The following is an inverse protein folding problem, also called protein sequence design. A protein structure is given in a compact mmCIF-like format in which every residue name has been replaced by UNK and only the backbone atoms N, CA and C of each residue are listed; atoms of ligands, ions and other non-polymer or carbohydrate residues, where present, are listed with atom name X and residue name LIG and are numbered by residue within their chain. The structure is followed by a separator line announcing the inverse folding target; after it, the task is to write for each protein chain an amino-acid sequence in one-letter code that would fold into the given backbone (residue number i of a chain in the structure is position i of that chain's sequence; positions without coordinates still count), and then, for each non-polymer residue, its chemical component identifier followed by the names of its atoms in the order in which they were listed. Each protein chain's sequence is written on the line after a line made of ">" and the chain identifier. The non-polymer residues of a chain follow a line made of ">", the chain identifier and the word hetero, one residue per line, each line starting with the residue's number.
data_IF_387279903717
#
_entry.id   IF_387279903717
#
_cell.length_a   1.000
_cell.length_b   1.000
_cell.length_c   1.000
_cell.angle_alpha   90.00
_cell.angle_beta   90.00
_cell.angle_gamma   90.00
#
_symmetry.space_group_name_H-M   'P 1'
#
loop_
_entity.id
_entity.type
_entity.pdbx_description
1 polymer ?
#
# COMPACT_ATOMS: atom_id res chain seq x y z
N UNK A 1 -10.86 -34.93 -8.38
CA UNK A 1 -12.03 -34.43 -9.30
C UNK A 1 -11.81 -33.05 -9.43
N UNK A 2 -11.47 -32.58 -11.07
CA UNK A 2 -10.81 -31.33 -10.98
C UNK A 2 -12.20 -30.35 -11.26
N UNK A 3 -11.98 -29.32 -10.37
CA UNK A 3 -12.95 -28.16 -9.91
C UNK A 3 -13.07 -27.21 -11.56
N UNK A 4 -14.34 -28.26 -12.14
CA UNK A 4 -13.58 -26.58 -13.46
C UNK A 4 -14.90 -25.55 -12.88
N UNK A 5 -14.31 -24.41 -13.14
CA UNK A 5 -15.10 -23.34 -12.52
C UNK A 5 -15.95 -23.02 -14.11
N UNK A 6 -16.98 -23.09 -14.25
CA UNK A 6 -17.41 -22.50 -14.88
C UNK A 6 -17.42 -20.54 -15.01
N UNK A 7 -17.40 -20.22 -15.73
CA UNK A 7 -18.00 -18.47 -15.78
C UNK A 7 -19.04 -18.29 -15.78
N UNK A 8 -19.54 -17.02 -14.78
CA UNK A 8 -20.94 -16.41 -14.34
C UNK A 8 -21.35 -15.70 -15.56
N UNK A 9 -22.27 -15.49 -16.60
CA UNK A 9 -22.35 -14.31 -17.61
C UNK A 9 -21.58 -14.05 -18.69
N UNK A 10 -21.63 -13.04 -19.24
CA UNK A 10 -20.54 -12.49 -20.15
C UNK A 10 -19.27 -11.88 -19.60
N UNK A 11 -18.47 -12.32 -20.96
CA UNK A 11 -17.28 -10.92 -20.28
C UNK A 11 -17.53 -9.90 -20.97
N UNK A 12 -17.73 -8.76 -20.62
CA UNK A 12 -17.75 -7.26 -21.41
C UNK A 12 -16.91 -6.84 -21.99
N UNK A 13 -16.98 -6.61 -22.91
CA UNK A 13 -15.91 -5.52 -24.07
C UNK A 13 -15.89 -3.97 -23.32
N UNK A 14 -16.90 -3.88 -22.48
CA UNK A 14 -16.62 -2.04 -21.97
C UNK A 14 -16.84 -2.48 -20.58
N UNK A 15 -15.54 -2.40 -20.35
CA UNK A 15 -15.45 -2.41 -18.87
C UNK A 15 -15.92 -1.42 -17.80
N UNK A 16 -16.44 -1.81 -16.46
CA UNK A 16 -16.78 -0.94 -15.20
C UNK A 16 -15.27 -0.62 -14.67
N UNK A 17 -15.18 1.18 -14.58
CA UNK A 17 -14.03 1.49 -14.09
C UNK A 17 -14.53 1.72 -12.34
N UNK A 18 -14.04 0.83 -11.59
CA UNK A 18 -14.20 0.83 -10.11
C UNK A 18 -12.69 1.64 -9.35
N UNK A 19 -13.76 3.21 -8.60
CA UNK A 19 -12.95 4.24 -8.73
C UNK A 19 -11.68 4.05 -7.71
N UNK A 20 -12.25 3.29 -6.40
CA UNK A 20 -11.57 3.02 -5.36
C UNK A 20 -10.52 2.27 -5.15
N UNK A 21 -10.44 1.24 -6.48
CA UNK A 21 -9.29 0.18 -6.33
C UNK A 21 -8.49 0.76 -7.55
N UNK A 22 -8.90 1.71 -8.71
CA UNK A 22 -8.10 2.15 -10.27
C UNK A 22 -8.48 0.59 -10.79
N UNK A 23 -9.23 0.16 -10.69
CA UNK A 23 -9.72 -1.16 -11.77
C UNK A 23 -10.57 -0.94 -12.75
N UNK A 24 -9.94 -2.00 -13.98
CA UNK A 24 -11.45 -1.91 -14.65
C UNK A 24 -11.80 -3.62 -14.56
N UNK A 25 -13.23 -3.60 -14.20
CA UNK A 25 -13.67 -4.60 -14.36
C UNK A 25 -14.30 -5.52 -15.81
N UNK A 26 -14.04 -6.75 -16.45
CA UNK A 26 -14.16 -6.92 -17.21
C UNK A 26 -15.45 -7.79 -17.10
N UNK A 27 -15.61 -8.66 -15.76
CA UNK A 27 -16.16 -9.69 -15.49
C UNK A 27 -17.19 -9.73 -13.93
N UNK A 28 -17.70 -10.47 -13.58
CA UNK A 28 -18.10 -10.90 -12.56
C UNK A 28 -17.42 -11.43 -11.23
N UNK A 29 -16.57 -12.68 -11.95
CA UNK A 29 -15.12 -13.09 -11.34
C UNK A 29 -14.23 -12.19 -10.96
N UNK A 30 -14.30 -11.04 -12.03
CA UNK A 30 -12.90 -10.37 -11.18
C UNK A 30 -13.21 -9.29 -10.33
N UNK A 31 -14.96 -8.99 -9.96
CA UNK A 31 -15.40 -8.01 -9.27
C UNK A 31 -15.49 -9.42 -8.10
N UNK A 32 -15.53 -10.48 -8.05
CA UNK A 32 -15.15 -11.81 -7.29
C UNK A 32 -14.24 -11.21 -6.18
N UNK A 33 -13.12 -11.56 -7.04
CA UNK A 33 -11.56 -11.28 -7.19
C UNK A 33 -11.20 -9.85 -5.96
N UNK A 34 -11.80 -8.79 -6.69
CA UNK A 34 -11.64 -7.60 -5.46
C UNK A 34 -12.18 -7.75 -4.57
N UNK A 35 -13.76 -8.31 -4.37
CA UNK A 35 -14.42 -8.25 -3.60
C UNK A 35 -13.60 -9.31 -2.09
N UNK A 36 -12.59 -10.54 -2.78
CA UNK A 36 -12.14 -11.16 -2.00
C UNK A 36 -10.84 -10.30 -1.34
N UNK A 37 -9.67 -10.05 -1.94
CA UNK A 37 -9.06 -9.46 -1.52
C UNK A 37 -9.18 -8.14 -0.68
N UNK A 38 -9.74 -7.20 -1.49
CA UNK A 38 -9.96 -6.29 -0.69
C UNK A 38 -10.85 -5.92 0.55
N UNK A 39 -12.17 -7.15 1.24
CA UNK A 39 -13.44 -6.93 1.79
C UNK A 39 -13.17 -5.76 2.66
N UNK A 40 -12.39 -5.78 3.30
CA UNK A 40 -12.13 -4.62 4.20
C UNK A 40 -11.86 -3.45 4.16
N UNK A 41 -11.60 -2.93 3.23
CA UNK A 41 -11.56 -1.79 2.03
C UNK A 41 -12.79 -1.10 1.51
N UNK A 42 -13.71 -2.44 1.39
CA UNK A 42 -14.89 -2.08 0.39
C UNK A 42 -15.88 -1.07 1.38
N UNK A 43 -16.65 0.14 0.21
CA UNK A 43 -17.67 0.60 0.75
C UNK A 43 -18.73 0.51 0.42
N UNK A 44 -20.03 0.91 1.02
CA UNK A 44 -21.79 0.80 0.02
C UNK A 44 -21.33 1.67 -1.09
N UNK A 45 -20.48 3.24 -1.16
CA UNK A 45 -20.47 3.59 -2.30
C UNK A 45 -19.60 2.71 -3.75
N UNK A 46 -18.97 1.49 -3.19
CA UNK A 46 -18.18 0.76 -4.15
C UNK A 46 -19.25 0.10 -5.32
N UNK A 47 -20.17 0.05 -4.44
CA UNK A 47 -21.90 -0.95 -5.45
C UNK A 47 -22.91 0.28 -5.74
N UNK A 48 -22.04 1.32 -6.31
CA UNK A 48 -22.94 2.29 -7.37
C UNK A 48 -24.26 1.31 -8.32
N UNK A 49 -24.91 2.30 -8.62
CA UNK A 49 -26.34 2.07 -9.55
C UNK A 49 -25.40 1.87 -10.99
N UNK A 50 -24.52 2.69 -11.42
CA UNK A 50 -23.64 2.55 -12.62
C UNK A 50 -23.34 0.61 -12.68
N UNK A 51 -22.29 0.13 -11.39
CA UNK A 51 -22.17 -1.19 -11.43
C UNK A 51 -23.04 -2.43 -11.66
N UNK A 52 -24.45 -1.67 -10.86
CA UNK A 52 -25.50 -2.35 -11.01
C UNK A 52 -26.10 -2.78 -12.12
N UNK A 53 -26.33 -1.84 -12.66
CA UNK A 53 -26.97 -1.23 -14.62
C UNK A 53 -25.70 -2.10 -15.34
N UNK A 54 -24.20 -1.94 -15.23
CA UNK A 54 -22.91 -3.02 -15.97
C UNK A 54 -23.51 -4.06 -15.49
N UNK A 55 -23.54 -5.05 -14.68
CA UNK A 55 -23.88 -6.56 -14.25
C UNK A 55 -25.40 -6.82 -14.73
N UNK A 56 -26.16 -5.78 -15.07
CA UNK A 56 -27.48 -6.54 -15.56
C UNK A 56 -26.97 -6.45 -17.11
N UNK A 57 -26.45 -4.88 -17.71
CA UNK A 57 -26.65 -5.00 -19.25
C UNK A 57 -25.73 -5.47 -20.16
N UNK A 58 -24.20 -5.39 -19.44
CA UNK A 58 -23.19 -5.63 -20.14
C UNK A 58 -22.58 -7.31 -19.37
N UNK A 59 -22.89 -7.84 -18.37
CA UNK A 59 -22.57 -9.49 -18.04
C UNK A 59 -23.79 -10.00 -18.10
N UNK A 60 -25.05 -9.38 -18.47
CA UNK A 60 -26.31 -10.18 -18.47
C UNK A 60 -26.85 -11.06 -17.34
N UNK A 61 -26.27 -10.35 -15.83
CA UNK A 61 -27.06 -11.22 -14.85
C UNK A 61 -28.24 -10.35 -14.41
N UNK A 62 -29.07 -9.94 -15.31
CA UNK A 62 -30.34 -9.63 -14.95
C UNK A 62 -30.99 -10.12 -13.26
N UNK A 63 -30.40 -11.41 -12.91
CA UNK A 63 -31.40 -11.62 -11.24
C UNK A 63 -30.49 -11.29 -10.22
N UNK A 64 -29.17 -11.14 -10.65
CA UNK A 64 -28.10 -10.63 -9.56
C UNK A 64 -28.48 -9.28 -10.07
N UNK A 65 -28.77 -8.18 -10.52
CA UNK A 65 -29.48 -6.83 -10.80
C UNK A 65 -30.29 -5.94 -9.99
N UNK A 66 -31.24 -7.28 -10.07
CA UNK A 66 -32.77 -7.37 -9.47
C UNK A 66 -32.58 -7.08 -7.78
N UNK A 67 -31.68 -8.32 -7.73
CA UNK A 67 -31.75 -8.33 -6.28
C UNK A 67 -30.70 -7.51 -5.92
N UNK A 68 -29.92 -6.91 -6.22
CA UNK A 68 -28.98 -5.87 -6.01
C UNK A 68 -29.57 -4.60 -5.50
N UNK A 69 -30.34 -4.29 -6.33
CA UNK A 69 -31.83 -3.06 -6.42
C UNK A 69 -33.00 -3.16 -5.38
N UNK A 70 -33.37 -4.29 -5.18
CA UNK A 70 -33.72 -4.69 -3.85
C UNK A 70 -33.33 -4.72 -2.64
N UNK A 71 -32.22 -4.79 -2.47
CA UNK A 71 -30.92 -4.45 -1.29
C UNK A 71 -31.14 -3.39 -0.89
N UNK A 72 -30.27 -2.42 -2.56
CA UNK A 72 -30.40 -1.04 -2.37
C UNK A 72 -31.63 -0.15 -1.59
N UNK A 73 -32.57 -0.26 -2.36
CA UNK A 73 -33.88 0.00 -1.95
C UNK A 73 -34.13 -0.08 -0.59
N UNK A 74 -34.32 -1.69 -0.39
CA UNK A 74 -34.00 -2.04 1.37
C UNK A 74 -32.93 -1.48 2.63
N UNK A 75 -32.24 -0.70 1.87
CA UNK A 75 -31.16 -0.19 2.66
C UNK A 75 -30.53 -0.86 3.38
N UNK A 76 -30.03 -2.24 2.84
CA UNK A 76 -29.18 -3.38 3.62
C UNK A 76 -27.89 -2.82 2.98
N UNK A 77 -26.71 -3.26 3.96
CA UNK A 77 -25.31 -2.97 4.38
C UNK A 77 -24.52 -3.60 3.11
N UNK A 78 -23.39 -2.94 3.64
CA UNK A 78 -22.25 -3.41 2.73
C UNK A 78 -22.49 -5.15 2.24
N UNK A 79 -22.70 -5.26 3.94
CA UNK A 79 -22.61 -6.96 4.34
C UNK A 79 -23.35 -8.07 3.13
N UNK A 80 -24.92 -7.41 3.27
CA UNK A 80 -25.71 -8.18 2.20
C UNK A 80 -25.14 -7.91 0.91
N UNK A 81 -24.89 -6.94 0.63
CA UNK A 81 -24.47 -6.84 -0.82
C UNK A 81 -23.57 -7.60 -1.24
N UNK A 82 -22.55 -7.85 -0.82
CA UNK A 82 -21.39 -8.30 -1.06
C UNK A 82 -21.72 -9.83 -0.45
N UNK A 83 -22.47 -10.63 0.06
CA UNK A 83 -22.66 -11.97 0.32
C UNK A 83 -23.75 -12.41 -0.61
N UNK A 84 -24.23 -11.58 -1.15
CA UNK A 84 -25.39 -11.91 -2.07
C UNK A 84 -24.44 -11.97 -3.37
N UNK A 85 -23.49 -11.31 -4.03
CA UNK A 85 -22.68 -11.36 -5.24
C UNK A 85 -21.94 -12.43 -5.31
N UNK A 86 -21.21 -12.73 -3.94
CA UNK A 86 -20.49 -13.86 -4.11
C UNK A 86 -21.20 -15.14 -3.89
N UNK A 87 -22.41 -15.21 -3.09
CA UNK A 87 -23.11 -16.52 -3.32
C UNK A 87 -23.46 -16.70 -4.51
N UNK A 88 -24.13 -15.36 -5.15
CA UNK A 88 -24.87 -16.45 -6.51
C UNK A 88 -23.79 -16.16 -8.03
N UNK A 89 -22.34 -16.04 -7.57
CA UNK A 89 -21.73 -16.54 -8.60
C UNK A 89 -20.85 -17.87 -7.93
N UNK A 90 -20.84 -17.95 -6.85
CA UNK A 90 -20.31 -19.02 -6.62
C UNK A 90 -18.49 -19.26 -6.93
N UNK A 91 -18.05 -18.01 -7.27
CA UNK A 91 -16.60 -17.99 -7.40
C UNK A 91 -15.67 -18.63 -6.41
N UNK A 92 -16.21 -18.26 -5.16
CA UNK A 92 -15.01 -18.27 -3.88
C UNK A 92 -15.63 -19.50 -3.31
N UNK A 93 -14.10 -19.97 -2.32
CA UNK A 93 -14.71 -21.42 -1.56
C UNK A 93 -15.12 -20.76 -0.90
N UNK A 94 -15.84 -21.81 0.07
CA UNK A 94 -16.01 -22.04 1.97
C UNK A 94 -15.11 -21.00 2.84
N UNK A 95 -13.84 -21.58 2.07
CA UNK A 95 -12.75 -20.33 3.32
C UNK A 95 -12.50 -19.45 2.73
N UNK A 96 -12.68 -18.80 1.55
CA UNK A 96 -12.32 -17.36 1.41
C UNK A 96 -13.91 -16.59 1.48
N UNK A 97 -15.05 -17.01 1.41
CA UNK A 97 -16.35 -16.56 2.15
C UNK A 97 -16.24 -16.10 3.49
N UNK A 98 -15.69 -17.41 4.40
CA UNK A 98 -15.89 -16.93 5.70
C UNK A 98 -14.71 -16.03 6.46
N UNK A 99 -13.63 -15.82 5.18
CA UNK A 99 -12.46 -14.94 5.58
C UNK A 99 -13.03 -13.58 5.45
N UNK A 100 -13.87 -13.44 4.03
CA UNK A 100 -14.59 -12.03 3.61
C UNK A 100 -15.41 -11.61 4.61
N UNK A 101 -16.15 -12.39 4.82
CA UNK A 101 -17.07 -12.68 6.48
C UNK A 101 -16.83 -11.77 7.67
N UNK A 102 -16.04 -12.63 7.81
CA UNK A 102 -15.03 -12.03 9.61
C UNK A 102 -14.49 -10.60 9.26
N UNK A 103 -13.86 -10.45 7.71
CA UNK A 103 -13.39 -8.70 7.65
C UNK A 103 -14.25 -7.71 7.60
N UNK A 104 -15.88 -8.29 7.26
CA UNK A 104 -16.87 -6.97 6.73
C UNK A 104 -17.38 -7.22 8.65
N UNK A 105 -17.64 -8.32 8.91
CA UNK A 105 -18.15 -7.97 10.26
C UNK A 105 -17.23 -6.97 11.77
N UNK A 106 -15.74 -7.24 11.28
CA UNK A 106 -14.93 -6.38 12.03
C UNK A 106 -14.84 -5.18 11.51
N UNK A 107 -15.02 -4.92 9.81
CA UNK A 107 -14.67 -3.17 9.67
C UNK A 107 -16.25 -2.60 10.12
N UNK A 108 -17.65 -3.40 10.36
CA UNK A 108 -18.58 -2.59 10.46
C UNK A 108 -18.78 -2.30 12.25
N UNK A 109 -17.76 -2.89 13.00
CA UNK A 109 -17.41 -2.74 14.21
C UNK A 109 -16.63 -1.72 14.96
N UNK A 110 -15.85 -1.29 13.92
CA UNK A 110 -14.76 -0.39 13.92
C UNK A 110 -15.21 0.81 13.81
N UNK A 111 -14.68 1.72 14.66
CA UNK A 111 -14.96 3.50 14.39
C UNK A 111 -14.23 4.04 13.06
N UNK A 112 -14.63 5.19 12.78
CA UNK A 112 -14.15 5.75 11.65
C UNK A 112 -12.61 5.77 11.48
N UNK A 113 -12.21 6.09 12.38
CA UNK A 113 -10.65 6.46 12.62
C UNK A 113 -9.76 5.33 12.20
N UNK A 114 -10.09 4.02 13.12
CA UNK A 114 -9.55 2.98 13.10
C UNK A 114 -9.68 2.58 11.36
N UNK A 115 -10.94 2.35 10.83
CA UNK A 115 -11.10 2.41 9.32
C UNK A 115 -10.24 3.18 8.92
N UNK A 116 -10.25 4.03 9.03
CA UNK A 116 -9.34 4.74 7.88
C UNK A 116 -7.07 4.55 8.37
N UNK A 117 -7.40 4.55 9.09
CA UNK A 117 -5.72 4.24 9.37
C UNK A 117 -5.50 2.63 9.17
N UNK A 118 -6.31 1.67 9.45
CA UNK A 118 -6.01 0.50 8.61
C UNK A 118 -6.36 0.49 7.25
N UNK A 119 -7.32 1.47 6.48
CA UNK A 119 -7.28 1.67 5.20
C UNK A 119 -5.87 2.13 4.54
N UNK A 120 -5.19 3.15 5.29
CA UNK A 120 -3.61 3.75 5.44
C UNK A 120 -2.86 3.00 5.19
N UNK A 121 -2.70 2.45 5.76
CA UNK A 121 -1.89 1.07 6.23
C UNK A 121 -1.67 -0.27 5.05
N UNK A 122 -3.39 -0.75 5.04
CA UNK A 122 -3.48 -0.85 3.97
C UNK A 122 -2.44 -0.26 2.33
N UNK A 123 -3.22 0.35 1.83
CA UNK A 123 -2.22 1.15 0.99
C UNK A 123 -0.44 1.18 1.06
N UNK A 124 -0.42 1.11 2.03
CA UNK A 124 1.14 1.69 2.24
C UNK A 124 1.56 0.03 2.05
N UNK A 125 1.12 -0.59 2.63
CA UNK A 125 1.63 -2.09 3.05
C UNK A 125 1.82 -2.47 1.34
N UNK A 126 0.83 -2.54 0.30
CA UNK A 126 0.58 -2.59 -1.08
C UNK A 126 1.37 -1.91 -1.87
N UNK A 127 2.17 -0.72 -1.69
CA UNK A 127 3.07 -0.22 -1.84
C UNK A 127 2.58 1.10 -2.80
N UNK A 128 0.97 1.55 -2.29
CA UNK A 128 0.22 2.55 -3.27
C UNK A 128 0.42 3.94 -2.42
N UNK A 129 1.81 4.26 -2.57
CA UNK A 129 2.41 5.79 -1.45
C UNK A 129 1.38 7.12 -1.87
N UNK A 130 1.23 7.27 -2.70
CA UNK A 130 0.34 8.37 -3.13
C UNK A 130 -1.09 8.21 -2.30
N UNK A 131 -2.22 7.16 -2.34
CA UNK A 131 -2.98 6.80 -1.61
C UNK A 131 -2.92 6.84 -0.42
N UNK A 132 -1.86 6.52 0.17
CA UNK A 132 -1.65 6.03 1.65
C UNK A 132 -1.36 7.73 2.42
N UNK A 133 -0.54 8.37 1.46
CA UNK A 133 -0.33 9.65 1.96
C UNK A 133 -1.58 10.18 2.19
N UNK A 134 -2.66 10.36 0.97
CA UNK A 134 -4.21 11.61 1.30
C UNK A 134 -4.61 10.89 2.56
N UNK A 135 -4.67 9.67 2.93
CA UNK A 135 -5.47 9.10 3.98
C UNK A 135 -4.89 9.60 5.26
N UNK A 136 -3.61 9.27 5.23
CA UNK A 136 -2.30 9.86 6.46
C UNK A 136 -2.79 11.31 6.81
N UNK A 137 -2.93 12.02 5.93
CA UNK A 137 -3.51 13.80 5.89
C UNK A 137 -4.17 13.99 6.69
N UNK A 138 -5.15 13.17 5.70
CA UNK A 138 -6.85 13.35 6.36
C UNK A 138 -6.66 12.71 7.83
N UNK A 139 -6.17 12.02 8.16
CA UNK A 139 -6.32 11.31 9.89
C UNK A 139 -5.33 12.03 10.51
N UNK A 140 -3.79 12.98 9.89
CA UNK A 140 -3.29 14.30 11.08
C UNK A 140 -4.47 15.56 11.07
N UNK A 141 -4.86 15.69 9.93
CA UNK A 141 -6.17 17.18 9.65
C UNK A 141 -7.32 16.51 10.72
N UNK A 142 -7.75 15.09 11.09
CA UNK A 142 -9.14 14.91 11.76
C UNK A 142 -8.79 14.38 13.31
N UNK A 143 -7.17 14.48 13.66
CA UNK A 143 -7.30 13.73 14.54
C UNK A 143 -7.73 14.82 16.28
N UNK A 144 -8.26 14.85 16.94
CA UNK A 144 -8.21 15.93 18.47
C UNK A 144 -7.04 16.23 18.75
N UNK A 145 -7.22 17.34 19.32
CA UNK A 145 -5.74 17.88 20.07
C UNK A 145 -5.27 17.33 21.03
N UNK A 146 -5.86 16.03 21.91
CA UNK A 146 -5.78 15.00 22.62
C UNK A 146 -5.29 13.61 22.19
N UNK A 147 -5.33 13.50 21.03
CA UNK A 147 -5.17 11.87 20.16
C UNK A 147 -3.65 11.71 19.99
N UNK A 148 -2.90 11.82 20.76
CA UNK A 148 -1.63 12.00 20.79
C UNK A 148 -0.75 10.58 20.56
N UNK A 149 -1.72 9.27 20.96
CA UNK A 149 -0.42 8.14 20.50
C UNK A 149 -0.90 7.93 18.89
N UNK A 150 -2.28 8.29 18.55
CA UNK A 150 -3.01 7.80 17.38
C UNK A 150 -2.08 8.95 16.73
N UNK A 151 -1.62 10.05 16.92
CA UNK A 151 -1.37 11.27 15.87
C UNK A 151 0.05 10.95 15.99
N UNK A 152 0.77 9.78 16.89
CA UNK A 152 2.42 9.27 16.57
C UNK A 152 2.09 8.18 15.65
N UNK A 153 1.22 7.48 15.44
CA UNK A 153 1.10 6.40 14.67
C UNK A 153 1.02 7.13 13.03
N UNK A 154 0.21 8.67 12.76
CA UNK A 154 0.13 9.12 11.56
C UNK A 154 1.74 9.36 11.07
N UNK A 155 2.10 10.12 11.94
CA UNK A 155 3.59 10.54 12.02
C UNK A 155 5.19 9.57 11.50
N UNK A 156 4.75 8.31 11.99
CA UNK A 156 5.57 7.41 11.56
C UNK A 156 5.36 6.86 10.01
N UNK A 157 3.85 6.96 10.00
CA UNK A 157 3.77 5.79 8.44
C UNK A 157 3.79 7.01 7.39
N UNK A 158 3.65 8.68 7.59
CA UNK A 158 4.17 9.73 6.92
C UNK A 158 5.56 9.86 6.79
N UNK A 159 5.99 9.30 7.76
CA UNK A 159 8.03 9.74 7.80
C UNK A 159 8.46 8.05 6.48
N UNK A 160 7.77 6.83 7.31
CA UNK A 160 8.10 5.65 6.17
C UNK A 160 7.38 6.01 4.61
N UNK A 161 6.36 6.68 4.32
CA UNK A 161 6.01 6.88 3.18
C UNK A 161 6.97 8.09 2.07
N UNK A 162 7.17 9.25 2.83
CA UNK A 162 8.62 10.13 2.61
C UNK A 162 9.85 9.27 2.30
N UNK A 163 10.29 8.16 3.07
CA UNK A 163 11.57 7.34 3.26
C UNK A 163 11.68 6.88 1.96
N UNK A 164 10.09 6.06 1.33
CA UNK A 164 10.37 5.38 -0.07
C UNK A 164 10.37 6.47 -0.72
N UNK A 165 9.77 7.24 -0.60
CA UNK A 165 10.04 8.26 -2.05
C UNK A 165 11.30 9.74 -1.94
N UNK A 166 12.43 8.67 -0.97
CA UNK A 166 13.38 9.36 -1.04
C UNK A 166 13.52 10.53 -0.27
N UNK A 167 12.29 11.23 0.20
CA UNK A 167 12.44 12.81 0.57
C UNK A 167 12.99 12.18 2.38
N UNK A 168 14.45 11.68 2.42
CA UNK A 168 14.72 11.39 3.67
C UNK A 168 14.82 12.59 4.76
N UNK A 169 15.15 13.40 4.33
CA UNK A 169 14.93 14.98 5.42
C UNK A 169 13.36 15.14 6.04
N UNK A 170 12.49 15.11 5.25
CA UNK A 170 10.90 15.58 5.17
C UNK A 170 10.44 14.27 6.22
N UNK A 171 11.00 12.99 5.69
CA UNK A 171 11.05 11.57 6.88
C UNK A 171 11.35 12.12 8.12
N UNK A 172 12.54 12.35 8.06
CA UNK A 172 12.95 12.77 9.76
C UNK A 172 12.57 13.86 10.40
N UNK A 173 12.05 14.78 9.80
CA UNK A 173 10.99 15.94 10.52
C UNK A 173 9.87 15.06 10.54
N UNK A 174 9.00 14.25 10.42
CA UNK A 174 8.02 13.15 11.08
C UNK A 174 8.14 12.49 11.88
N UNK A 175 9.36 11.32 11.63
CA UNK A 175 9.91 10.82 12.71
C UNK A 175 10.63 11.56 14.35
N UNK A 176 10.93 12.72 13.89
CA UNK A 176 10.53 13.50 14.95
C UNK A 176 9.68 13.78 15.57
N UNK A 177 8.55 14.22 14.77
CA UNK A 177 7.33 14.22 15.63
C UNK A 177 6.94 13.16 16.29
N UNK A 178 6.74 11.71 15.96
CA UNK A 178 6.66 11.36 16.25
C UNK A 178 7.77 10.79 17.85
N UNK A 179 8.43 11.24 17.60
CA UNK A 179 9.32 10.69 18.92
C UNK A 179 9.27 11.65 19.88
N UNK A 180 8.95 12.78 19.57
CA UNK A 180 8.37 13.69 20.35
C UNK A 180 7.01 13.80 21.33
N UNK A 181 6.40 12.85 21.06
CA UNK A 181 5.29 11.92 21.38
C UNK A 181 5.56 10.97 22.46
N UNK A 182 5.97 10.04 21.62
CA UNK A 182 6.12 8.88 22.19
C UNK A 182 7.10 8.51 22.61
N UNK A 183 8.20 8.84 22.57
CA UNK A 183 9.75 8.97 23.18
C UNK A 183 10.20 7.63 23.22
N UNK A 184 9.49 6.92 21.97
CA UNK A 184 10.06 5.31 22.11
C UNK A 184 11.43 5.59 21.29
N UNK A 185 12.53 4.43 21.33
CA UNK A 185 13.44 3.82 20.97
C UNK A 185 13.45 4.20 19.53
N UNK A 186 11.85 3.18 18.89
CA UNK A 186 11.62 2.95 17.19
C UNK A 186 11.73 4.23 16.78
N UNK A 187 11.07 4.84 17.22
CA UNK A 187 11.02 6.76 16.19
C UNK A 187 12.16 7.15 16.52
N UNK A 188 12.74 7.14 17.83
CA UNK A 188 13.99 7.89 17.53
C UNK A 188 15.32 7.48 16.30
N UNK A 189 15.30 5.90 16.30
CA UNK A 189 15.95 5.07 15.96
C UNK A 189 15.47 5.50 14.43
N UNK A 190 14.28 5.74 14.03
CA UNK A 190 14.19 5.55 12.38
C UNK A 190 14.37 7.49 11.99
N UNK A 191 14.19 8.62 12.62
CA UNK A 191 14.94 9.50 12.86
C UNK A 191 16.21 9.36 12.77
N UNK A 192 16.89 8.80 13.10
CA UNK A 192 18.12 8.87 13.20
C UNK A 192 18.94 8.35 11.75
N UNK A 193 17.92 7.65 11.32
CA UNK A 193 18.34 7.11 9.63
C UNK A 193 18.10 7.77 8.87
N UNK A 194 16.88 8.63 8.82
CA UNK A 194 16.47 9.61 8.10
C UNK A 194 17.43 10.90 7.69
N UNK A 195 18.17 11.16 8.68
CA UNK A 195 19.36 11.76 9.19
C UNK A 195 20.78 11.57 8.78
N UNK A 196 20.91 9.88 9.03
CA UNK A 196 22.27 10.01 8.64
C UNK A 196 22.06 9.52 7.43
N UNK A 197 21.61 9.28 5.86
CA UNK A 197 21.31 9.18 4.90
C UNK A 197 21.84 10.53 4.39
N UNK A 198 20.99 11.00 5.12
CA UNK A 198 21.19 12.89 4.18
C UNK A 198 22.89 13.52 5.05
N UNK A 199 23.16 13.38 5.87
CA UNK A 199 24.35 13.72 6.13
C UNK A 199 25.59 13.60 5.66
N UNK A 200 26.43 13.95 5.64
CA UNK A 200 27.88 13.31 5.68
C UNK A 200 28.26 13.21 6.83
N UNK A 201 29.48 12.13 7.07
CA UNK A 201 30.50 11.76 8.04
C UNK A 201 30.35 12.62 9.60
N UNK A 202 30.82 13.63 9.05
CA UNK A 202 31.14 14.67 9.90
C UNK A 202 30.02 15.25 10.77
N UNK A 203 29.53 15.69 9.57
CA UNK A 203 27.67 16.63 10.18
C UNK A 203 26.95 15.68 11.16
N UNK A 204 27.39 14.11 10.54
CA UNK A 204 26.81 13.15 11.65
C UNK A 204 27.77 12.94 12.89
N UNK A 205 28.51 13.14 13.00
CA UNK A 205 29.47 12.65 14.46
C UNK A 205 29.17 14.22 14.74
N UNK A 206 29.19 15.27 14.58
CA UNK A 206 29.00 16.42 15.34
C UNK A 206 27.93 16.85 15.78
N UNK A 207 26.62 15.99 15.05
CA UNK A 207 24.97 16.56 14.98
C UNK A 207 25.35 15.23 17.06
N UNK A 208 25.77 13.78 16.36
CA UNK A 208 25.50 13.08 17.73
C UNK A 208 26.11 13.30 18.97
N UNK A 209 27.31 14.03 18.91
CA UNK A 209 27.93 14.13 20.19
C UNK A 209 27.23 15.73 20.65
N UNK A 210 26.34 16.34 20.34
CA UNK A 210 25.68 17.28 20.74
C UNK A 210 23.99 16.48 21.22
N UNK A 211 23.69 15.39 20.78
CA UNK A 211 22.61 14.76 21.23
C UNK A 211 22.96 13.40 22.10
N UNK A 212 22.89 13.37 23.35
CA UNK A 212 23.36 12.21 24.18
C UNK A 212 22.24 11.18 23.92
N UNK A 213 20.53 11.21 23.89
CA UNK A 213 20.12 10.04 23.47
C UNK A 213 20.63 9.19 22.17
N UNK A 214 20.50 10.12 21.13
CA UNK A 214 21.17 9.91 19.43
C UNK A 214 22.68 9.09 19.78
N UNK A 215 23.23 9.82 20.66
CA UNK A 215 24.43 8.87 20.45
C UNK A 215 24.47 7.34 21.26
N UNK A 216 23.63 7.25 22.64
CA UNK A 216 23.73 5.97 22.78
C UNK A 216 23.32 5.00 21.72
N UNK A 217 22.25 5.53 20.72
CA UNK A 217 22.04 4.71 19.84
C UNK A 217 22.48 4.23 18.53
N UNK A 218 23.69 5.50 18.33
CA UNK A 218 24.37 5.87 17.15
C UNK A 218 25.47 4.30 16.54
N UNK A 219 25.90 3.83 17.60
CA UNK A 219 26.52 2.26 17.47
C UNK A 219 25.77 1.15 16.97
N UNK A 220 24.51 1.02 17.47
CA UNK A 220 23.63 -0.14 16.97
C UNK A 220 23.04 0.43 15.71
N UNK A 221 22.87 1.43 15.19
CA UNK A 221 22.47 2.47 13.62
C UNK A 221 23.86 1.52 12.99
N UNK A 222 24.91 2.24 13.28
CA UNK A 222 25.84 2.05 12.37
C UNK A 222 26.16 0.71 11.92
N UNK A 223 25.90 -0.03 12.96
CA UNK A 223 25.70 -1.64 12.62
C UNK A 223 24.71 -1.95 11.54
N UNK A 224 23.59 -1.85 11.85
CA UNK A 224 22.59 -2.32 11.06
C UNK A 224 23.05 -1.42 9.35
N UNK A 225 23.22 -0.34 9.57
CA UNK A 225 23.67 0.50 8.15
C UNK A 225 24.49 -0.50 7.36
N UNK A 226 25.58 -0.98 8.19
CA UNK A 226 26.66 -1.64 7.87
C UNK A 226 26.05 -3.13 6.92
N UNK A 227 25.05 -3.77 8.02
CA UNK A 227 24.52 -4.77 7.49
C UNK A 227 23.70 -4.67 6.69
N UNK A 228 22.77 -3.90 6.07
CA UNK A 228 22.51 -3.12 5.25
C UNK A 228 22.97 -2.89 3.63
N UNK A 229 24.13 -2.21 3.97
CA UNK A 229 25.69 -2.15 2.64
C UNK A 229 26.37 -3.67 2.78
N UNK A 230 26.33 -4.89 3.41
CA UNK A 230 26.32 -6.21 3.00
C UNK A 230 25.47 -6.84 2.35
N UNK A 231 24.39 -6.73 2.43
CA UNK A 231 23.19 -6.81 2.02
C UNK A 231 23.37 -6.93 0.63
N UNK A 232 23.14 -5.51 0.35
CA UNK A 232 22.94 -5.04 -0.91
C UNK A 232 24.23 -5.12 -1.51
N UNK A 233 25.23 -5.40 -1.25
CA UNK A 233 26.87 -5.34 -1.92
C UNK A 233 26.75 -7.40 -2.12
N UNK A 234 25.97 -8.07 -1.45
CA UNK A 234 25.90 -9.62 -1.88
C UNK A 234 24.36 -9.77 -3.14
N UNK A 235 23.76 -8.73 -3.35
CA UNK A 235 22.49 -8.82 -3.89
C UNK A 235 22.72 -8.70 -5.66
N UNK A 236 21.36 -8.71 -6.63
CA UNK A 236 21.69 -8.85 -8.09
C UNK A 236 21.85 -7.33 -8.49
N UNK A 237 21.64 -6.98 -7.70
CA UNK A 237 21.50 -5.32 -8.11
C UNK A 237 23.10 -4.81 -8.46
N UNK A 238 23.88 -5.33 -7.19
CA UNK A 238 25.20 -4.99 -7.27
C UNK A 238 25.95 -5.68 -8.35
N UNK A 239 25.82 -6.88 -8.59
CA UNK A 239 26.26 -7.91 -9.43
C UNK A 239 26.50 -7.33 -10.81
N UNK A 240 24.66 -6.75 -10.98
CA UNK A 240 24.59 -6.09 -12.14
C UNK A 240 25.49 -5.48 -12.70
N UNK A 241 25.49 -4.27 -11.89
CA UNK A 241 26.46 -3.09 -12.20
C UNK A 241 27.76 -3.22 -11.84
N UNK A 242 28.43 -4.51 -11.01
CA UNK A 242 29.66 -4.78 -11.30
C UNK A 242 29.73 -5.49 -12.71
N UNK A 243 29.42 -6.14 -13.07
CA UNK A 243 29.11 -6.71 -14.76
C UNK A 243 29.41 -5.40 -15.91
N UNK A 244 28.56 -4.84 -15.28
CA UNK A 244 28.10 -3.55 -16.55
C UNK A 244 29.75 -2.66 -16.17
N UNK A 245 30.29 -2.48 -14.98
CA UNK A 245 31.65 -1.80 -15.09
C UNK A 245 32.74 -2.51 -15.61
N UNK A 246 32.97 -3.78 -15.91
CA UNK A 246 33.65 -4.88 -16.59
C UNK A 246 33.43 -4.22 -18.44
N UNK A 247 32.51 -4.14 -18.27
CA UNK A 247 31.94 -4.00 -19.79
C UNK A 247 32.66 -2.75 -20.62
N UNK A 248 32.42 -1.78 -19.54
CA UNK A 248 32.91 -0.42 -19.76
C UNK A 248 34.15 -0.23 -19.90
N UNK A 249 35.14 -1.17 -19.09
CA UNK A 249 36.57 -1.19 -18.64
C UNK A 249 37.11 -2.12 -19.80
N UNK A 250 36.56 -3.03 -20.54
CA UNK A 250 37.09 -3.41 -21.95
C UNK A 250 36.51 -2.86 -23.08
N UNK A 251 35.93 -1.25 -23.23
CA UNK A 251 35.63 -0.85 -24.32
C UNK A 251 34.28 -1.09 -24.72
N UNK A 252 33.91 -2.42 -24.15
CA UNK A 252 32.43 -2.86 -24.99
C UNK A 252 31.35 -1.64 -24.43
N UNK A 253 30.83 -0.23 -25.35
CA UNK A 253 30.37 0.59 -24.71
C UNK A 253 28.71 0.61 -25.20
N UNK A 254 28.49 -0.12 -25.95
CA UNK A 254 26.96 -0.64 -26.08
C UNK A 254 26.49 -1.74 -25.13
N UNK A 255 26.79 -2.55 -24.98
CA UNK A 255 26.38 -3.14 -23.81
C UNK A 255 26.71 -2.90 -22.96
N UNK A 256 27.66 -2.27 -22.21
CA UNK A 256 27.44 -0.95 -21.06
C UNK A 256 26.63 -0.08 -21.00
N UNK A 257 25.92 0.94 -22.31
CA UNK A 257 24.75 1.52 -22.32
C UNK A 257 23.70 0.93 -22.33
N UNK A 258 23.72 0.21 -22.92
CA UNK A 258 22.43 -0.74 -22.95
C UNK A 258 21.68 -1.09 -21.38
N UNK A 259 22.75 -1.70 -20.94
CA UNK A 259 22.49 -2.73 -19.74
C UNK A 259 22.01 -1.14 -18.14
N UNK A 260 22.91 -0.41 -18.92
CA UNK A 260 22.38 0.98 -17.70
C UNK A 260 21.39 1.55 -18.22
N UNK A 261 20.80 1.47 -18.90
CA UNK A 261 19.76 2.47 -19.59
C UNK A 261 18.32 1.27 -19.05
N UNK A 262 18.22 -0.09 -19.16
CA UNK A 262 17.42 -0.94 -19.15
C UNK A 262 17.31 -0.89 -16.99
N UNK A 263 18.73 -0.66 -16.19
CA UNK A 263 18.27 -0.72 -14.62
C UNK A 263 17.62 0.54 -14.76
N UNK A 264 18.11 1.66 -15.51
CA UNK A 264 17.64 3.21 -14.94
C UNK A 264 15.80 3.24 -15.40
N UNK A 265 15.48 2.48 -16.63
CA UNK A 265 14.38 2.56 -17.07
C UNK A 265 13.60 1.67 -15.95
N UNK A 266 14.04 0.72 -15.46
CA UNK A 266 13.05 -0.37 -14.54
C UNK A 266 12.91 0.28 -13.01
N UNK A 267 13.83 0.81 -12.62
CA UNK A 267 13.96 1.97 -11.71
C UNK A 267 13.14 3.10 -11.43
N UNK A 268 13.11 3.91 -12.58
CA UNK A 268 11.97 4.58 -13.23
C UNK A 268 10.68 4.27 -13.18
N UNK A 269 10.47 2.86 -13.91
CA UNK A 269 9.07 2.68 -13.72
C UNK A 269 8.52 2.26 -12.14
N UNK A 270 9.68 1.06 -11.51
CA UNK A 270 9.20 0.79 -9.72
C UNK A 270 8.90 2.32 -9.41
N UNK A 271 9.47 3.54 -9.28
CA UNK A 271 9.46 4.47 -8.37
C UNK A 271 8.09 5.08 -8.34
N UNK A 272 7.69 5.25 -10.64
CA UNK A 272 6.25 6.00 -10.64
C UNK A 272 5.11 5.05 -10.28
N UNK A 273 5.22 3.32 -10.33
CA UNK A 273 4.48 3.19 -9.98
C UNK A 273 3.98 3.20 -8.59
N UNK A 274 4.87 3.10 -7.60
CA UNK A 274 4.67 3.41 -6.49
C UNK A 274 4.33 4.63 -5.90
N UNK A 275 4.15 5.94 -7.08
CA UNK A 275 4.13 7.22 -6.50
C UNK A 275 2.59 7.34 -7.51
N UNK A 276 2.15 6.97 -8.17
CA UNK A 276 1.12 6.80 -9.03
C UNK A 276 -0.09 6.85 -8.05
#
# INVERSE_FOLDING_TARGET
>A
MSNVKMCVGARSDTPYYMKHFDTQLYSIEELCYIITQNAFLLEEEDFDDNLIEWIRDRLHLNPLSDMLINLKNGKAGLFEIVMTILGYVGYNTEKEMREVRSLLEQSSHMDQFDKKLNKARMYLDQGKLSSAEEEYRYLEDSLPDGALNELAVVYHNQGVILARKFYFMEAAERFRKEYDIAHTKSALMSYMYAVRICMTEKQYIDYMADNKDAYLLSMELEKKMSDAGLIYDAGEDKHQLATLSVYKAEGNLTAYKDGMNEIIRNMKEEYRGMCS
#
